data_IF_996088388881
#
_entry.id   IF_996088388881
#
_cell.length_a   1.000
_cell.length_b   1.000
_cell.length_c   1.000
_cell.angle_alpha   90.00
_cell.angle_beta   90.00
_cell.angle_gamma   90.00
#
_symmetry.space_group_name_H-M   'P 1'
#
loop_
_entity.id
_entity.type
_entity.pdbx_description
1 polymer ?
#
# COMPACT_ATOMS: atom_id res chain seq x y z
N UNK A 1 -28.17 0.83 -6.65
CA UNK A 1 -26.71 -0.01 -6.09
C UNK A 1 -25.93 1.95 -5.93
N UNK A 2 -25.17 1.69 -4.79
CA UNK A 2 -25.18 3.36 -4.62
C UNK A 2 -23.35 3.27 -5.21
N UNK A 3 -23.42 4.47 -5.63
CA UNK A 3 -22.49 4.94 -6.76
C UNK A 3 -21.12 4.72 -6.01
N UNK A 4 -20.46 3.60 -5.59
CA UNK A 4 -19.48 3.97 -4.37
C UNK A 4 -18.12 4.95 -4.85
N UNK A 5 -18.08 4.73 -6.32
CA UNK A 5 -16.72 5.25 -7.27
C UNK A 5 -16.94 7.25 -6.64
N UNK A 6 -18.13 7.84 -6.62
CA UNK A 6 -17.90 8.95 -5.70
C UNK A 6 -17.54 9.07 -4.23
N UNK A 7 -17.84 8.33 -3.76
CA UNK A 7 -17.13 8.04 -2.13
C UNK A 7 -15.68 7.61 -2.05
N UNK A 8 -15.39 7.18 -3.19
CA UNK A 8 -14.20 7.03 -3.22
C UNK A 8 -13.09 7.74 -3.82
N UNK A 9 -13.23 8.46 -5.03
CA UNK A 9 -12.95 9.92 -5.38
C UNK A 9 -12.96 10.78 -4.32
N UNK A 10 -13.35 10.97 -3.35
CA UNK A 10 -13.10 11.82 -1.94
C UNK A 10 -11.91 11.61 -1.32
N UNK A 11 -11.34 10.07 -1.51
CA UNK A 11 -10.41 9.44 -0.39
C UNK A 11 -9.20 10.16 -0.95
N UNK A 12 -9.37 10.15 -2.28
CA UNK A 12 -7.65 10.82 -3.08
C UNK A 12 -7.30 12.30 -3.14
N UNK A 13 -8.53 12.51 -2.27
CA UNK A 13 -8.24 14.23 -1.66
C UNK A 13 -8.01 14.73 -0.67
N UNK A 14 -7.90 13.51 0.38
CA UNK A 14 -7.19 12.76 1.77
C UNK A 14 -5.52 12.68 1.48
N UNK A 15 -5.07 12.53 2.41
CA UNK A 15 -3.65 11.70 2.76
C UNK A 15 -4.20 10.45 3.10
N UNK A 16 -3.69 9.59 2.41
CA UNK A 16 -4.45 8.22 1.98
C UNK A 16 -3.28 7.09 1.83
N UNK A 17 -3.37 5.95 2.84
CA UNK A 17 -2.64 4.90 3.15
C UNK A 17 -3.41 3.71 2.55
N UNK A 18 -2.98 2.61 1.34
CA UNK A 18 -3.77 1.34 0.92
C UNK A 18 -2.81 0.61 1.66
N UNK A 19 -3.36 -0.39 2.51
CA UNK A 19 -3.05 -1.78 2.69
C UNK A 19 -3.80 -2.39 2.00
N UNK A 20 -2.15 -3.31 0.69
CA UNK A 20 -2.32 -3.95 -0.19
C UNK A 20 -2.86 -4.93 0.38
N UNK A 21 -4.25 -5.76 -0.04
CA UNK A 21 -4.60 -7.22 0.01
C UNK A 21 -3.63 -8.07 -0.10
N UNK A 22 -4.63 -9.25 0.44
CA UNK A 22 -3.73 -10.48 0.24
C UNK A 22 -1.93 -10.32 0.49
N UNK A 23 -1.21 -10.19 0.80
CA UNK A 23 0.14 -9.90 1.32
C UNK A 23 0.84 -9.36 -0.23
N UNK A 24 0.38 -8.80 -1.44
CA UNK A 24 0.55 -8.54 -2.60
C UNK A 24 0.24 -9.40 -3.40
N UNK A 25 -0.60 -10.35 -3.78
CA UNK A 25 -1.13 -10.59 -4.17
C UNK A 25 -0.86 -10.58 -6.34
N UNK A 26 -1.45 -11.39 -6.81
CA UNK A 26 -1.40 -10.76 -8.35
C UNK A 26 -2.67 -10.03 -8.42
N UNK A 27 -4.25 -11.12 -8.07
CA UNK A 27 -4.98 -10.54 -7.93
C UNK A 27 -5.82 -9.53 -7.34
N UNK A 28 -5.02 -8.17 -7.94
CA UNK A 28 -5.61 -7.20 -7.58
C UNK A 28 -6.66 -6.13 -8.03
N UNK A 29 -7.44 -5.24 -8.31
CA UNK A 29 -8.16 -4.33 -8.93
C UNK A 29 -7.35 -3.54 -9.32
N UNK A 30 -6.68 -3.44 -10.53
CA UNK A 30 -5.86 -1.97 -10.80
C UNK A 30 -6.67 -0.74 -10.98
N UNK A 31 -8.38 -0.97 -11.19
CA UNK A 31 -9.24 0.43 -10.97
C UNK A 31 -8.83 1.39 -9.50
N UNK A 32 -8.93 0.04 -8.86
CA UNK A 32 -8.69 0.51 -7.48
C UNK A 32 -7.23 0.86 -7.18
N UNK A 33 -6.20 0.72 -7.60
CA UNK A 33 -4.90 1.33 -7.40
C UNK A 33 -5.52 3.13 -8.06
N UNK A 34 -5.49 3.17 -9.22
CA UNK A 34 -5.74 4.46 -10.08
C UNK A 34 -6.64 4.87 -9.45
N UNK A 35 -7.81 4.53 -8.76
CA UNK A 35 -8.85 5.53 -8.41
C UNK A 35 -8.45 5.86 -7.03
N UNK A 36 -7.89 5.53 -6.22
CA UNK A 36 -7.40 5.54 -5.17
C UNK A 36 -6.16 6.66 -5.21
N UNK A 37 -5.02 6.38 -6.19
CA UNK A 37 -3.44 7.22 -6.43
C UNK A 37 -3.41 7.44 -4.93
N UNK A 38 -3.06 6.28 -4.19
CA UNK A 38 -2.82 6.67 -2.41
C UNK A 38 -1.26 6.93 -2.03
N UNK A 39 -0.98 7.92 -1.34
CA UNK A 39 0.18 8.52 -0.89
C UNK A 39 1.02 7.37 -0.81
N UNK A 40 1.09 6.43 -0.22
CA UNK A 40 1.99 5.27 0.33
C UNK A 40 0.85 3.97 0.19
N UNK A 41 1.39 2.91 -0.42
CA UNK A 41 1.43 1.64 -0.54
C UNK A 41 1.65 0.46 0.38
N UNK A 42 1.04 0.46 1.28
CA UNK A 42 1.60 -0.86 2.70
C UNK A 42 1.26 -2.11 1.93
N UNK A 43 2.38 -2.92 2.09
CA UNK A 43 2.86 -4.51 1.99
C UNK A 43 2.76 -5.21 3.50
N UNK A 44 2.27 -5.83 3.76
CA UNK A 44 1.98 -6.15 5.17
C UNK A 44 2.69 -7.74 4.62
N UNK A 45 3.82 -8.06 5.04
CA UNK A 45 4.35 -9.41 3.90
C UNK A 45 5.44 -9.82 4.75
N UNK A 46 5.51 -10.96 4.96
CA UNK A 46 6.91 -11.63 5.26
C UNK A 46 7.53 -12.68 4.46
N UNK A 47 8.09 -13.88 4.78
CA UNK A 47 8.49 -15.34 3.97
C UNK A 47 7.48 -15.81 4.07
N UNK A 48 7.25 -15.99 2.69
CA UNK A 48 5.62 -17.24 2.66
C UNK A 48 5.83 -17.67 1.16
N UNK A 49 4.89 -19.07 1.06
CA UNK A 49 5.42 -20.07 -0.36
C UNK A 49 4.66 -19.54 -1.62
N UNK A 50 3.93 -18.61 -1.38
CA UNK A 50 3.42 -18.32 -2.14
C UNK A 50 3.95 -17.28 -3.37
N UNK A 51 5.11 -16.66 -2.61
CA UNK A 51 5.76 -15.88 -4.18
C UNK A 51 5.28 -14.36 -3.89
N UNK A 52 4.79 -13.80 -3.15
CA UNK A 52 3.95 -12.85 -2.19
C UNK A 52 5.40 -11.43 -1.85
N UNK A 53 5.26 -10.28 -1.69
CA UNK A 53 4.52 -9.64 -3.15
C UNK A 53 4.54 -10.29 -4.70
N UNK A 54 3.64 -10.35 -4.98
CA UNK A 54 4.25 -10.40 -7.03
C UNK A 54 4.51 -9.67 -7.39
N UNK A 55 5.63 -9.34 -8.83
CA UNK A 55 6.05 -8.05 -9.23
C UNK A 55 4.63 -7.41 -9.45
N UNK A 56 3.20 -8.14 -10.02
CA UNK A 56 2.36 -7.63 -10.86
C UNK A 56 1.71 -6.32 -9.70
N UNK A 57 1.55 -7.04 -8.54
CA UNK A 57 1.12 -6.13 -7.38
C UNK A 57 2.04 -4.93 -7.20
N UNK A 58 3.27 -5.09 -6.66
CA UNK A 58 4.30 -3.67 -7.11
C UNK A 58 4.57 -2.83 -7.90
N UNK A 59 4.26 -3.31 -9.56
CA UNK A 59 4.09 -2.41 -10.51
C UNK A 59 2.96 -1.65 -10.94
N UNK A 60 1.46 -2.10 -9.99
CA UNK A 60 0.47 -1.45 -9.82
C UNK A 60 0.56 -0.29 -8.84
N UNK A 61 1.22 -0.71 -7.70
CA UNK A 61 1.54 0.70 -6.50
C UNK A 61 2.20 1.58 -7.29
N UNK A 62 3.63 1.20 -8.14
CA UNK A 62 4.48 2.72 -8.47
C UNK A 62 3.84 3.06 -9.74
N UNK A 63 3.21 2.22 -10.33
CA UNK A 63 2.55 2.80 -11.43
C UNK A 63 1.63 3.71 -11.71
N UNK A 64 0.78 4.03 -10.07
CA UNK A 64 -0.08 4.68 -9.26
C UNK A 64 0.23 5.55 -8.78
N UNK A 65 1.87 6.03 -8.50
CA UNK A 65 2.50 7.24 -7.60
C UNK A 65 2.73 6.83 -6.42
N UNK A 66 1.88 5.43 -5.90
CA UNK A 66 2.49 5.05 -4.61
C UNK A 66 3.82 5.21 -4.06
N UNK A 67 4.52 5.47 -2.37
CA UNK A 67 5.36 5.31 -2.37
C UNK A 67 4.95 3.65 -1.45
N UNK A 68 6.05 2.73 -1.97
CA UNK A 68 5.95 1.13 -1.55
C UNK A 68 6.80 1.41 -0.18
N UNK A 69 6.01 0.78 0.46
CA UNK A 69 6.29 0.57 1.76
C UNK A 69 5.93 -1.36 2.36
N UNK A 70 7.14 -1.77 2.65
CA UNK A 70 7.02 -3.57 3.24
C UNK A 70 7.38 -3.67 4.49
N UNK A 71 6.97 -4.58 4.90
CA UNK A 71 7.03 -5.30 6.80
C UNK A 71 7.99 -6.32 6.72
N UNK A 72 8.37 -7.01 4.90
CA UNK A 72 9.68 -8.09 5.38
C UNK A 72 11.04 -7.34 4.79
N UNK A 73 11.36 -6.03 4.26
CA UNK A 73 12.36 -5.03 4.47
C UNK A 73 12.57 -4.52 5.48
N UNK A 74 11.51 -3.64 6.24
CA UNK A 74 11.34 -2.90 7.36
C UNK A 74 10.71 -3.25 8.17
N UNK A 75 10.36 -4.49 8.97
CA UNK A 75 9.88 -5.11 9.90
C UNK A 75 8.49 -4.49 10.52
N UNK A 76 8.53 -4.10 11.97
CA UNK A 76 7.17 -2.92 12.12
C UNK A 76 7.46 -2.08 11.97
N UNK A 77 6.38 -1.34 11.54
CA UNK A 77 5.69 0.06 10.64
C UNK A 77 5.34 0.66 11.39
N UNK A 78 5.47 1.94 11.95
CA UNK A 78 3.89 2.89 11.76
C UNK A 78 4.18 3.67 11.61
N UNK A 79 2.88 4.08 11.23
CA UNK A 79 2.69 5.67 10.46
C UNK A 79 1.76 6.57 11.17
N UNK A 80 2.65 8.07 10.80
CA UNK A 80 1.75 9.61 10.97
C UNK A 80 1.67 10.19 10.33
N UNK A 81 0.65 10.93 10.50
CA UNK A 81 0.44 12.18 9.03
C UNK A 81 0.71 12.97 9.79
N UNK A 82 1.58 14.14 9.66
CA UNK A 82 1.87 15.34 10.20
C UNK A 82 2.57 16.26 9.67
N UNK A 83 2.01 17.83 9.81
CA UNK A 83 2.61 18.81 8.93
C UNK A 83 2.42 18.82 7.31
N UNK A 84 1.24 17.67 6.96
CA UNK A 84 1.00 17.35 5.63
C UNK A 84 1.75 16.63 4.99
N UNK A 85 2.46 16.00 5.70
CA UNK A 85 4.06 14.73 4.98
C UNK A 85 3.23 13.74 5.94
N UNK A 86 3.56 12.35 5.30
CA UNK A 86 3.56 10.90 5.94
C UNK A 86 5.01 11.05 6.83
N UNK A 87 5.34 10.52 8.08
CA UNK A 87 6.56 9.98 9.33
C UNK A 87 5.95 8.58 8.81
N UNK A 88 7.56 7.87 8.25
CA UNK A 88 7.45 6.31 8.76
C UNK A 88 8.75 6.06 9.54
N UNK A 89 7.86 5.62 10.78
CA UNK A 89 9.37 4.54 12.15
C UNK A 89 9.02 3.09 11.46
N UNK A 90 10.17 2.33 11.53
CA UNK A 90 9.81 1.26 11.81
C UNK A 90 10.86 0.84 12.67
N UNK A 91 10.68 -0.85 13.15
CA UNK A 91 11.93 -1.55 14.11
C UNK A 91 11.39 -2.93 13.92
N UNK A 92 12.59 -3.60 14.26
CA UNK A 92 12.64 -4.77 14.23
C UNK A 92 13.01 -5.73 12.70
N UNK A 93 13.96 -4.80 12.00
CA UNK A 93 14.32 -5.32 10.52
C UNK A 93 14.68 -6.90 11.05
N UNK A 94 13.82 -8.08 10.51
CA UNK A 94 14.20 -9.46 10.13
C UNK A 94 15.32 -8.81 9.67
N UNK A 95 16.79 -9.39 10.44
CA UNK A 95 17.49 -9.84 9.27
C UNK A 95 17.35 -11.41 9.35
N UNK A 96 18.10 -11.47 7.56
CA UNK A 96 18.13 -12.94 7.88
C UNK A 96 19.61 -13.35 7.99
#
# INVERSE_FOLDING_TARGET
MRNAGGALSELANRPLLLKVAHHGSADQSSQLFDLLSADVAIFSVGQNPYGHPTKKALDQAAVSGSIIVRTDELGSIAFRFEGQAWKISSAGKLTA
#
